data_IF_356093190096
#
_entry.id   IF_356093190096
#
_cell.length_a   1.000
_cell.length_b   1.000
_cell.length_c   1.000
_cell.angle_alpha   90.00
_cell.angle_beta   90.00
_cell.angle_gamma   90.00
#
_symmetry.space_group_name_H-M   'P 1'
#
loop_
_entity.id
_entity.type
_entity.pdbx_description
1 polymer ?
#
# COMPACT_ATOMS: atom_id res chain seq x y z
N UNK A 1 -33.63 -16.78 -3.12
CA UNK A 1 -32.92 -16.18 -3.52
C UNK A 1 -31.40 -15.95 -3.63
N UNK A 2 -30.97 -16.63 -5.17
CA UNK A 2 -29.83 -16.12 -5.31
C UNK A 2 -28.35 -15.58 -4.77
N UNK A 3 -27.44 -16.13 -3.54
CA UNK A 3 -26.51 -15.15 -3.35
C UNK A 3 -25.63 -14.63 -4.69
N UNK A 4 -25.98 -13.00 -4.99
CA UNK A 4 -24.93 -12.28 -5.89
C UNK A 4 -23.68 -12.89 -5.38
N UNK A 5 -22.68 -13.25 -6.14
CA UNK A 5 -21.23 -13.13 -6.04
C UNK A 5 -21.04 -12.03 -5.85
N UNK A 6 -20.25 -11.64 -4.50
CA UNK A 6 -19.43 -10.16 -4.33
C UNK A 6 -18.95 -9.57 -5.19
N UNK A 7 -18.55 -8.57 -5.72
CA UNK A 7 -17.48 -7.99 -6.17
C UNK A 7 -16.35 -7.79 -5.79
N UNK A 8 -15.49 -7.58 -6.90
CA UNK A 8 -14.14 -7.25 -6.87
C UNK A 8 -13.83 -6.24 -5.62
N UNK A 9 -14.62 -5.10 -5.61
CA UNK A 9 -14.54 -4.00 -5.29
C UNK A 9 -15.10 -3.76 -3.56
N UNK A 10 -16.41 -5.05 -3.40
CA UNK A 10 -16.88 -5.36 -2.67
C UNK A 10 -16.30 -5.62 -1.32
N UNK A 11 -15.20 -7.01 -1.56
CA UNK A 11 -14.26 -7.74 -0.98
C UNK A 11 -13.27 -7.10 -0.53
N UNK A 12 -12.51 -5.93 -2.23
CA UNK A 12 -11.49 -4.96 -1.06
C UNK A 12 -11.72 -4.00 0.09
N UNK A 13 -13.13 -3.42 -0.26
CA UNK A 13 -13.88 -2.56 1.03
C UNK A 13 -13.96 -3.32 2.12
N UNK A 14 -14.25 -4.53 2.12
CA UNK A 14 -14.58 -5.52 3.40
C UNK A 14 -13.02 -5.74 4.01
N UNK A 15 -12.43 -6.31 3.47
CA UNK A 15 -10.86 -6.77 3.84
C UNK A 15 -10.25 -5.16 4.45
N UNK A 16 -10.02 -4.38 3.82
CA UNK A 16 -9.93 -2.78 4.06
C UNK A 16 -10.33 -2.60 5.30
N UNK A 17 -11.49 -2.14 5.76
CA UNK A 17 -12.45 -1.88 6.39
C UNK A 17 -11.81 -3.01 7.73
N UNK A 18 -12.11 -4.26 7.59
CA UNK A 18 -11.92 -5.26 8.51
C UNK A 18 -10.30 -4.96 8.88
N UNK A 19 -9.71 -4.47 8.33
CA UNK A 19 -8.20 -4.07 8.78
C UNK A 19 -7.87 -3.23 9.45
N UNK A 20 -8.85 -1.77 9.29
CA UNK A 20 -8.88 -0.73 9.51
C UNK A 20 -9.60 -1.07 11.17
N UNK A 21 -10.42 -1.28 11.49
CA UNK A 21 -11.67 -1.48 12.41
C UNK A 21 -10.51 -3.04 13.61
N UNK A 22 -10.40 -3.55 13.18
CA UNK A 22 -9.59 -5.07 13.95
C UNK A 22 -8.24 -4.45 14.49
N UNK A 23 -7.21 -4.46 13.68
CA UNK A 23 -5.97 -4.20 13.89
C UNK A 23 -6.35 -2.69 14.18
N UNK A 24 -5.38 -1.50 12.99
CA UNK A 24 -5.71 -0.11 12.84
C UNK A 24 -5.78 0.68 13.90
N UNK A 25 -7.46 0.65 14.48
CA UNK A 25 -7.55 1.39 15.17
C UNK A 25 -6.93 0.94 16.82
N UNK A 26 -6.32 -0.08 16.92
CA UNK A 26 -5.32 -0.77 17.97
C UNK A 26 -3.56 0.17 18.18
N UNK A 27 -3.45 0.14 17.01
CA UNK A 27 -1.90 0.74 16.63
C UNK A 27 -1.72 2.00 16.84
N UNK A 28 -0.39 2.56 17.55
CA UNK A 28 -0.23 4.14 17.64
C UNK A 28 -0.18 4.84 16.40
N UNK A 29 -0.42 6.15 16.57
CA UNK A 29 -0.76 7.51 15.69
C UNK A 29 -0.37 6.96 14.55
N UNK A 30 0.79 7.02 14.75
CA UNK A 30 2.35 6.77 13.36
C UNK A 30 1.48 5.78 12.23
N UNK A 31 1.81 4.65 12.97
CA UNK A 31 1.44 3.42 12.31
C UNK A 31 -0.45 3.70 11.52
N UNK A 32 -1.24 4.25 12.05
CA UNK A 32 -2.40 4.76 11.22
C UNK A 32 -2.10 5.20 10.16
N UNK A 33 -1.24 6.80 10.32
CA UNK A 33 -1.18 7.63 9.57
C UNK A 33 -0.15 6.80 7.96
N UNK A 34 0.60 5.49 8.33
CA UNK A 34 0.88 4.69 7.44
C UNK A 34 -0.02 4.02 6.54
N UNK A 35 -1.31 3.81 7.60
CA UNK A 35 -2.06 2.66 6.97
C UNK A 35 -2.88 3.90 5.84
N UNK A 36 -3.56 5.06 6.17
CA UNK A 36 -3.86 5.83 5.53
C UNK A 36 -3.41 6.17 3.76
N UNK A 37 -2.31 6.04 4.20
CA UNK A 37 -1.21 5.72 2.59
C UNK A 37 -1.44 4.91 1.71
N UNK A 38 -0.91 3.85 2.75
CA UNK A 38 -0.95 2.54 2.22
C UNK A 38 -2.62 2.63 1.12
N UNK A 39 -3.65 2.77 1.89
CA UNK A 39 -4.80 2.47 1.60
C UNK A 39 -4.77 3.47 0.44
N UNK A 40 -4.29 4.61 0.06
CA UNK A 40 -4.62 5.28 -1.08
C UNK A 40 -3.60 4.88 -2.02
N UNK A 41 -2.76 3.96 -1.92
CA UNK A 41 -1.74 3.43 -2.97
C UNK A 41 -2.33 2.35 -3.64
N UNK A 42 -3.18 1.70 -2.74
CA UNK A 42 -3.89 0.16 -2.70
C UNK A 42 -5.15 0.78 -3.85
N UNK A 43 -5.62 1.64 -3.44
CA UNK A 43 -6.75 2.41 -4.37
C UNK A 43 -6.64 2.86 -6.15
N UNK A 44 -5.21 3.22 -5.92
CA UNK A 44 -4.63 3.69 -7.18
C UNK A 44 -4.41 2.50 -7.95
N UNK A 45 -3.78 1.63 -6.98
CA UNK A 45 -3.65 -0.22 -7.77
C UNK A 45 -5.12 -0.93 -8.16
N UNK A 46 -6.34 -0.27 -7.80
CA UNK A 46 -7.25 -0.87 -7.59
C UNK A 46 -7.30 -1.91 -9.14
N UNK A 47 -7.23 -1.53 -9.88
CA UNK A 47 -7.49 -1.84 -11.45
C UNK A 47 -6.75 -3.62 -11.92
N UNK A 48 -5.38 -3.20 -11.29
CA UNK A 48 -4.31 -3.98 -11.26
C UNK A 48 -4.68 -5.24 -10.54
N UNK A 49 -5.17 -4.85 -9.46
CA UNK A 49 -5.21 -6.16 -8.14
C UNK A 49 -6.76 -6.69 -8.15
N UNK A 50 -7.45 -5.92 -9.26
CA UNK A 50 -8.57 -6.76 -9.61
C UNK A 50 -8.45 -7.53 -10.33
N UNK A 51 -7.79 -7.49 -11.49
CA UNK A 51 -7.32 -8.47 -12.61
C UNK A 51 -6.50 -9.52 -11.75
N UNK A 52 -5.77 -9.39 -10.91
CA UNK A 52 -4.61 -10.12 -10.24
C UNK A 52 -5.90 -11.82 -10.35
N UNK A 53 -5.21 -12.92 -10.30
CA UNK A 53 -5.49 -14.05 -10.06
C UNK A 53 -5.66 -14.70 -8.54
N UNK A 54 -4.81 -13.99 -7.94
CA UNK A 54 -4.57 -14.47 -6.94
C UNK A 54 -5.53 -14.52 -5.90
N UNK A 55 -6.46 -15.65 -5.16
CA UNK A 55 -7.43 -15.47 -4.48
C UNK A 55 -7.78 -15.13 -2.82
N UNK A 56 -6.20 -14.67 -2.39
CA UNK A 56 -5.89 -13.66 -1.49
C UNK A 56 -5.30 -12.61 -1.53
N UNK A 57 -7.04 -12.00 -1.59
CA UNK A 57 -6.79 -10.38 -1.66
C UNK A 57 -5.81 -9.51 -0.85
N UNK A 58 -5.90 -9.80 0.59
CA UNK A 58 -4.67 -8.94 1.80
C UNK A 58 -3.09 -9.92 1.41
N UNK A 59 -2.86 -10.52 0.60
CA UNK A 59 -1.63 -11.15 -0.31
C UNK A 59 -1.39 -10.32 -1.58
N UNK A 60 -2.15 -9.56 -2.41
CA UNK A 60 -2.07 -9.06 -3.46
C UNK A 60 -1.67 -7.67 -2.34
N UNK A 61 -2.61 -7.10 -1.83
CA UNK A 61 -2.53 -5.61 -1.13
C UNK A 61 -1.37 -5.61 -0.51
N UNK A 62 -0.54 -6.22 0.19
CA UNK A 62 0.95 -6.56 0.79
C UNK A 62 1.69 -6.68 -0.21
N UNK A 63 1.60 -6.86 -1.89
CA UNK A 63 2.45 -7.31 -2.82
C UNK A 63 2.71 -5.96 -3.10
N UNK A 64 1.54 -5.27 -3.61
CA UNK A 64 1.61 -3.76 -3.88
C UNK A 64 2.23 -2.72 -3.30
N UNK A 65 1.93 -3.31 -1.37
CA UNK A 65 2.62 -2.49 -0.42
C UNK A 65 4.12 -2.33 -0.48
N UNK A 66 4.57 -3.69 -0.75
CA UNK A 66 6.16 -3.75 -0.92
C UNK A 66 6.64 -3.46 -1.91
N UNK A 67 5.93 -3.09 -3.13
CA UNK A 67 6.51 -2.49 -4.37
C UNK A 67 6.57 -1.54 -4.59
N UNK A 68 5.44 -0.49 -3.55
CA UNK A 68 5.76 1.08 -3.71
C UNK A 68 7.11 1.32 -2.14
N UNK A 69 6.65 0.10 -1.35
CA UNK A 69 7.85 0.81 -0.43
C UNK A 69 9.55 0.64 -0.35
N UNK A 70 9.58 -0.38 -1.68
CA UNK A 70 10.79 -0.53 -2.76
C UNK A 70 11.02 0.67 -3.87
N UNK A 71 10.16 0.78 -4.21
CA UNK A 71 9.87 2.49 -5.37
C UNK A 71 10.94 3.28 -4.46
N UNK A 72 9.83 3.72 -3.36
CA UNK A 72 10.25 5.08 -2.14
C UNK A 72 11.81 4.44 -1.74
N UNK A 73 12.23 3.50 -1.25
CA UNK A 73 13.80 3.33 -0.86
C UNK A 73 14.62 3.92 -2.02
N UNK A 74 14.43 3.42 -3.16
CA UNK A 74 15.32 3.54 -4.37
C UNK A 74 15.05 5.12 -4.54
N UNK A 75 14.06 5.76 -4.68
CA UNK A 75 14.16 7.52 -4.46
C UNK A 75 14.84 8.15 -3.83
N UNK A 76 14.39 7.24 -2.13
CA UNK A 76 15.59 8.36 -1.44
C UNK A 76 17.02 7.76 -1.22
N UNK A 77 17.07 6.80 -1.77
CA UNK A 77 19.10 6.54 -1.77
C UNK A 77 19.39 7.24 -2.90
N UNK A 78 18.97 7.43 -4.05
CA UNK A 78 18.98 8.88 -5.23
C UNK A 78 19.41 9.50 -4.93
N UNK A 79 18.13 10.58 -3.88
CA UNK A 79 18.29 11.57 -3.84
C UNK A 79 19.69 11.61 -2.52
N UNK A 80 19.08 10.87 -1.89
CA UNK A 80 20.94 11.32 -0.79
C UNK A 80 21.94 10.16 -1.50
N UNK A 81 22.62 10.22 -2.26
CA UNK A 81 23.45 10.29 -3.31
C UNK A 81 24.02 11.60 -4.27
N UNK A 82 22.39 12.22 -4.78
CA UNK A 82 22.66 13.47 -5.12
C UNK A 82 23.28 14.33 -4.61
N UNK A 83 22.86 14.62 -2.83
CA UNK A 83 23.02 15.09 -2.01
C UNK A 83 24.56 15.30 -1.15
N UNK A 84 24.99 13.67 -0.92
CA UNK A 84 26.50 13.97 -0.97
C UNK A 84 27.35 14.27 -1.95
N UNK A 85 26.67 13.72 -3.50
CA UNK A 85 28.23 14.16 -4.41
C UNK A 85 28.08 16.20 -4.17
N UNK A 86 26.87 16.80 -4.31
CA UNK A 86 26.61 18.37 -4.17
C UNK A 86 27.16 18.98 -2.81
N UNK A 87 27.24 18.31 -1.61
CA UNK A 87 27.65 18.07 -0.68
C UNK A 87 29.95 18.00 -0.65
N UNK A 88 30.23 17.27 -1.86
CA UNK A 88 31.43 16.85 -1.88
C UNK A 88 32.45 17.96 -3.06
N UNK A 89 31.41 17.98 -4.19
CA UNK A 89 31.79 19.14 -5.02
C UNK A 89 31.54 20.30 -4.76
N UNK A 90 30.95 21.03 -3.66
CA UNK A 90 31.15 22.27 -2.36
C UNK A 90 31.76 22.62 -2.04
N UNK A 91 33.21 21.66 -1.66
CA UNK A 91 34.22 21.81 -0.67
C UNK A 91 35.48 22.16 -1.94
#
# INVERSE_FOLDING_TARGET
MGRATPSFREKYREAVETLRSELVELLRKERREAFEELERVWNEELGAISNCSNPYILGSLLLVALLDLERRVKELEGRMGELEGEARNGR
#
